data_IF_415951384919
#
_entry.id   IF_415951384919
#
_cell.length_a   1.000
_cell.length_b   1.000
_cell.length_c   1.000
_cell.angle_alpha   90.00
_cell.angle_beta   90.00
_cell.angle_gamma   90.00
#
_symmetry.space_group_name_H-M   'P 1'
#
loop_
_entity.id
_entity.type
_entity.pdbx_description
1 polymer ?
#
# COMPACT_ATOMS: atom_id res chain seq x y z
N UNK A 1 27.33 1.38 21.62
CA UNK A 1 27.06 -0.16 20.95
C UNK A 1 26.41 -0.32 20.60
N UNK A 2 26.10 -0.70 19.16
CA UNK A 2 26.63 -0.44 17.99
C UNK A 2 24.81 -0.22 17.02
N UNK A 3 25.09 1.01 16.74
CA UNK A 3 24.21 1.37 15.49
C UNK A 3 24.40 0.72 14.03
N UNK A 4 25.51 -0.17 14.03
CA UNK A 4 25.92 -1.13 13.24
C UNK A 4 25.09 -2.28 13.00
N UNK A 5 23.96 -2.29 13.03
CA UNK A 5 22.92 -3.88 12.82
C UNK A 5 21.79 -3.43 11.96
N UNK A 6 21.79 -2.12 11.81
CA UNK A 6 20.61 -2.10 11.18
C UNK A 6 21.02 -1.03 9.84
N UNK A 7 21.85 -0.61 9.26
CA UNK A 7 22.81 -0.70 7.98
C UNK A 7 23.02 -2.24 7.54
N UNK A 8 22.08 -3.31 6.94
CA UNK A 8 22.64 -4.01 6.86
C UNK A 8 23.38 -3.76 5.33
N UNK A 9 24.81 -4.38 5.02
CA UNK A 9 25.59 -4.06 3.91
C UNK A 9 24.39 -4.44 3.04
N UNK A 10 24.20 -3.92 1.71
CA UNK A 10 23.20 -4.34 1.03
C UNK A 10 23.01 -5.94 0.65
N UNK A 11 22.96 -6.55 1.34
CA UNK A 11 22.61 -8.17 1.32
C UNK A 11 22.34 -8.40 -0.09
N UNK A 12 22.77 -8.93 -0.56
CA UNK A 12 22.50 -9.75 -2.13
C UNK A 12 21.32 -11.00 -1.55
N UNK A 13 21.14 -11.26 -0.46
CA UNK A 13 19.94 -11.43 0.52
C UNK A 13 18.39 -11.30 -0.01
N UNK A 14 18.59 -9.95 0.30
CA UNK A 14 17.48 -9.28 0.33
C UNK A 14 16.75 -9.34 -1.64
N UNK A 15 17.84 -8.94 -2.52
CA UNK A 15 18.01 -8.85 -4.05
C UNK A 15 17.35 -10.05 -4.04
N UNK A 16 17.60 -11.42 -3.78
CA UNK A 16 17.51 -12.76 -4.20
C UNK A 16 16.47 -13.34 -3.35
N UNK A 17 15.62 -12.96 -2.27
CA UNK A 17 14.66 -12.48 -2.17
C UNK A 17 13.94 -11.98 -2.98
N UNK A 18 13.75 -10.86 -2.76
CA UNK A 18 12.41 -10.09 -3.90
C UNK A 18 13.03 -10.80 -5.51
N UNK A 19 13.63 -10.92 -5.89
CA UNK A 19 13.75 -11.74 -6.84
C UNK A 19 13.00 -13.33 -6.87
N UNK A 20 12.75 -14.07 -5.75
CA UNK A 20 12.29 -15.55 -5.32
C UNK A 20 10.83 -15.21 -5.37
N UNK A 21 10.30 -14.19 -4.97
CA UNK A 21 9.07 -13.60 -4.57
C UNK A 21 8.57 -13.23 -6.13
N UNK A 22 9.37 -12.09 -7.15
CA UNK A 22 8.51 -11.93 -8.12
C UNK A 22 8.06 -12.79 -9.01
N UNK A 23 9.54 -13.40 -8.97
CA UNK A 23 9.21 -15.02 -10.04
C UNK A 23 8.05 -15.93 -9.67
N UNK A 24 7.39 -16.02 -8.33
CA UNK A 24 6.59 -16.55 -7.16
C UNK A 24 5.20 -16.25 -7.67
N UNK A 25 4.98 -14.51 -7.72
CA UNK A 25 3.60 -13.84 -8.05
C UNK A 25 3.88 -14.26 -9.57
N UNK A 26 4.45 -13.86 -10.47
CA UNK A 26 4.28 -14.71 -12.01
C UNK A 26 4.35 -16.08 -12.43
N UNK A 27 4.61 -16.36 -11.26
CA UNK A 27 4.25 -18.01 -11.52
C UNK A 27 2.89 -18.09 -11.57
N UNK A 28 2.25 -17.86 -9.92
CA UNK A 28 1.02 -17.99 -9.68
C UNK A 28 0.32 -17.38 -10.58
N UNK A 29 0.44 -16.29 -11.31
CA UNK A 29 -0.56 -16.01 -12.47
C UNK A 29 -0.53 -16.26 -13.37
N UNK A 30 0.78 -17.18 -13.83
CA UNK A 30 0.67 -18.24 -15.27
C UNK A 30 0.05 -19.23 -14.66
N UNK A 31 -0.10 -19.95 -13.80
CA UNK A 31 -0.39 -20.61 -13.19
C UNK A 31 -2.29 -20.97 -13.58
N UNK A 32 -2.67 -19.54 -12.60
CA UNK A 32 -3.50 -19.25 -12.62
C UNK A 32 -4.67 -19.44 -13.75
N UNK A 33 -4.21 -18.46 -14.61
CA UNK A 33 -4.60 -18.29 -15.83
C UNK A 33 -4.42 -19.62 -16.67
N UNK A 34 -3.87 -20.87 -16.67
CA UNK A 34 -3.76 -22.04 -17.19
C UNK A 34 -5.00 -22.58 -16.69
N UNK A 35 -5.43 -22.16 -15.40
CA UNK A 35 -6.67 -23.28 -14.93
C UNK A 35 -8.18 -22.27 -14.85
N UNK A 36 -7.79 -21.88 -15.80
CA UNK A 36 -9.31 -20.55 -16.36
C UNK A 36 -9.43 -20.97 -17.28
N UNK A 37 -10.77 -22.08 -17.07
CA UNK A 37 -11.88 -22.98 -17.42
C UNK A 37 -13.20 -22.91 -18.04
N UNK A 38 -13.72 -21.35 -18.34
CA UNK A 38 -14.24 -21.19 -17.98
C UNK A 38 -15.82 -20.95 -19.32
N UNK A 39 -16.92 -21.14 -19.38
CA UNK A 39 -18.08 -20.87 -20.03
C UNK A 39 -18.39 -19.45 -20.25
N UNK A 40 -18.04 -18.51 -19.16
CA UNK A 40 -18.36 -17.27 -18.70
C UNK A 40 -17.21 -16.10 -18.83
N UNK A 41 -16.02 -15.66 -19.64
CA UNK A 41 -15.33 -15.13 -19.87
C UNK A 41 -15.08 -13.94 -18.59
N UNK A 42 -16.43 -12.97 -18.95
CA UNK A 42 -16.54 -11.45 -18.06
C UNK A 42 -16.82 -12.13 -16.66
N UNK A 43 -17.53 -13.09 -16.07
CA UNK A 43 -18.14 -13.44 -14.84
C UNK A 43 -17.16 -14.05 -14.23
N UNK A 44 -16.02 -14.86 -14.98
CA UNK A 44 -14.79 -15.17 -14.09
C UNK A 44 -13.54 -14.42 -14.14
N UNK A 45 -12.93 -13.27 -15.00
CA UNK A 45 -12.04 -12.52 -15.15
C UNK A 45 -12.56 -11.42 -14.09
N UNK A 46 -13.93 -11.57 -13.68
CA UNK A 46 -13.73 -10.25 -12.78
C UNK A 46 -14.04 -10.59 -11.33
N UNK A 47 -14.33 -11.37 -11.68
CA UNK A 47 -15.60 -12.27 -9.90
C UNK A 47 -14.95 -13.46 -9.76
N UNK A 48 -14.39 -14.21 -10.26
CA UNK A 48 -13.76 -15.36 -10.23
C UNK A 48 -14.88 -16.25 -9.71
N UNK A 49 -16.41 -16.36 -10.83
CA UNK A 49 -17.37 -17.22 -10.10
C UNK A 49 -17.58 -17.31 -8.87
N UNK A 50 -17.36 -16.06 -8.12
CA UNK A 50 -17.66 -15.87 -6.98
C UNK A 50 -17.65 -16.84 -5.67
N UNK A 51 -16.63 -17.81 -6.44
CA UNK A 51 -16.14 -19.15 -5.27
C UNK A 51 -15.42 -18.92 -4.20
N UNK A 52 -14.74 -18.06 -3.94
CA UNK A 52 -13.84 -17.83 -2.99
C UNK A 52 -14.07 -18.15 -1.73
N UNK A 53 -13.08 -19.32 -1.00
CA UNK A 53 -13.45 -19.35 0.42
C UNK A 53 -12.96 -18.30 1.48
N UNK A 54 -13.33 -18.69 2.25
CA UNK A 54 -13.02 -17.73 3.59
C UNK A 54 -12.22 -17.41 3.75
N UNK A 55 -10.75 -18.68 3.83
CA UNK A 55 -9.21 -17.83 4.14
C UNK A 55 -9.09 -17.32 3.16
N UNK A 56 -9.22 -17.52 2.02
CA UNK A 56 -8.55 -16.68 0.51
C UNK A 56 -9.10 -15.59 0.33
N UNK A 57 -10.26 -15.20 1.04
CA UNK A 57 -11.14 -14.02 0.90
C UNK A 57 -10.62 -12.68 2.14
N UNK A 58 -10.62 -13.50 3.59
CA UNK A 58 -9.58 -13.28 4.45
C UNK A 58 -8.30 -12.45 4.31
N UNK A 59 -7.58 -13.38 3.72
CA UNK A 59 -6.33 -12.86 3.38
C UNK A 59 -5.45 -11.84 2.28
N UNK A 60 -6.70 -12.27 0.60
CA UNK A 60 -6.98 -11.45 0.03
C UNK A 60 -7.02 -9.85 0.42
N UNK A 61 -8.70 -9.69 1.17
CA UNK A 61 -8.73 -8.36 1.96
C UNK A 61 -7.51 -7.97 2.91
N UNK A 62 -6.77 -8.93 3.53
CA UNK A 62 -6.16 -8.27 4.10
C UNK A 62 -4.62 -7.88 3.22
N UNK A 63 -4.48 -8.85 2.34
CA UNK A 63 -3.86 -8.13 1.38
C UNK A 63 -3.81 -6.65 0.04
N UNK A 64 -5.19 -6.59 0.34
CA UNK A 64 -5.77 -5.22 -0.55
C UNK A 64 -5.90 -4.70 0.60
N UNK A 65 -6.14 -4.36 1.54
CA UNK A 65 -6.49 -3.52 2.62
C UNK A 65 -4.83 -2.44 2.92
N UNK A 66 -3.92 -3.65 2.99
CA UNK A 66 -2.34 -3.28 3.13
C UNK A 66 -1.62 -3.06 1.79
N UNK A 67 -1.41 -1.55 1.89
CA UNK A 67 -0.85 -0.80 1.01
C UNK A 67 0.68 -0.26 0.99
N UNK A 68 1.35 0.05 -0.19
CA UNK A 68 2.86 1.04 0.34
C UNK A 68 2.59 1.78 1.25
N UNK A 69 1.22 2.73 1.56
CA UNK A 69 0.94 3.54 2.52
C UNK A 69 1.02 3.08 3.95
N UNK A 70 0.33 1.71 4.36
CA UNK A 70 0.69 1.05 5.45
C UNK A 70 1.57 0.78 6.08
N UNK A 71 2.90 0.19 4.95
CA UNK A 71 4.14 -0.26 5.02
C UNK A 71 5.04 0.99 5.13
N UNK A 72 4.65 1.97 4.47
CA UNK A 72 6.06 3.22 4.33
C UNK A 72 5.41 4.37 4.90
N UNK A 73 3.89 4.74 4.67
CA UNK A 73 3.18 5.97 5.00
C UNK A 73 2.80 6.33 6.46
N UNK A 74 2.42 4.88 6.78
CA UNK A 74 2.12 5.23 8.39
C UNK A 74 3.05 5.32 9.17
N UNK A 75 4.54 3.97 8.73
CA UNK A 75 5.14 4.56 9.66
C UNK A 75 5.78 5.72 10.10
N UNK A 76 6.03 6.19 8.73
CA UNK A 76 6.58 7.46 8.92
C UNK A 76 6.13 8.20 9.15
N UNK A 77 4.58 8.40 9.36
CA UNK A 77 3.52 9.33 9.68
C UNK A 77 3.56 9.42 11.39
N UNK A 78 3.95 7.87 11.47
CA UNK A 78 3.84 7.80 12.98
C UNK A 78 4.94 8.10 13.67
N UNK A 79 6.20 7.93 13.44
CA UNK A 79 7.22 8.85 13.53
C UNK A 79 7.79 10.39 13.83
N UNK A 80 6.87 10.73 13.05
CA UNK A 80 6.72 12.15 12.72
C UNK A 80 5.81 13.11 13.27
N UNK A 81 4.64 12.07 14.45
CA UNK A 81 3.57 12.94 14.94
C UNK A 81 3.13 11.99 15.78
N UNK A 82 3.84 10.84 16.48
CA UNK A 82 3.67 9.99 17.63
C UNK A 82 2.20 9.21 17.69
N UNK A 83 2.23 9.08 19.10
CA UNK A 83 0.92 8.70 19.31
C UNK A 83 -0.49 8.99 18.85
N UNK A 84 -0.88 9.73 18.68
CA UNK A 84 -2.07 10.71 18.07
C UNK A 84 -2.51 9.77 16.96
N UNK A 85 -1.59 10.29 16.00
CA UNK A 85 -2.05 9.39 14.47
C UNK A 85 -1.72 8.15 14.51
N UNK A 86 -0.93 7.23 15.29
CA UNK A 86 -0.99 5.99 15.58
C UNK A 86 -2.41 5.21 16.11
N UNK A 87 -3.06 6.35 16.97
CA UNK A 87 -4.56 6.57 17.54
C UNK A 87 -5.40 6.24 16.21
N UNK A 88 -4.87 7.60 15.63
CA UNK A 88 -5.87 7.49 14.12
C UNK A 88 -6.11 6.44 13.11
N UNK A 89 -4.87 5.90 12.63
CA UNK A 89 -4.61 4.68 12.18
C UNK A 89 -5.49 3.84 12.08
N UNK A 90 -5.38 3.30 13.86
CA UNK A 90 -5.79 2.06 14.27
C UNK A 90 -7.11 2.06 14.10
N UNK A 91 -7.81 3.71 14.62
CA UNK A 91 -9.28 3.88 14.26
C UNK A 91 -9.62 3.00 12.59
N UNK A 92 -9.09 3.85 12.08
CA UNK A 92 -9.23 4.04 10.27
C UNK A 92 -8.59 2.07 9.75
N UNK A 93 -8.42 1.84 10.60
CA UNK A 93 -8.42 0.27 10.26
C UNK A 93 -9.40 -0.21 10.38
N UNK A 94 -10.34 -0.03 11.34
CA UNK A 94 -12.01 -0.96 11.87
C UNK A 94 -12.46 -0.75 10.35
N UNK A 95 -12.59 0.61 9.86
CA UNK A 95 -13.68 0.92 8.85
C UNK A 95 -14.08 -0.41 7.94
N UNK A 96 -13.33 -0.17 7.31
CA UNK A 96 -13.20 -1.34 5.96
C UNK A 96 -14.01 -2.83 6.83
N UNK A 97 -13.72 -3.35 7.80
CA UNK A 97 -13.91 -4.45 8.40
C UNK A 97 -15.52 -4.50 9.18
N UNK A 98 -15.92 -3.13 9.50
CA UNK A 98 -17.17 -2.58 9.52
C UNK A 98 -18.28 -2.68 8.59
N UNK A 99 -17.93 -2.39 7.74
CA UNK A 99 -18.08 -2.02 6.41
C UNK A 99 -18.91 -3.28 5.52
N UNK A 100 -17.78 -4.04 5.83
CA UNK A 100 -17.89 -5.34 5.14
C UNK A 100 -19.10 -6.06 6.06
N UNK A 101 -18.46 -6.02 7.36
CA UNK A 101 -19.67 -7.47 8.16
C UNK A 101 -20.66 -6.23 7.53
N UNK A 102 -21.29 -4.80 7.88
CA UNK A 102 -22.72 -5.00 7.58
C UNK A 102 -23.54 -4.57 6.57
N UNK A 103 -22.61 -4.00 5.85
CA UNK A 103 -23.22 -3.64 4.17
C UNK A 103 -23.09 -5.07 3.00
N UNK A 104 -21.68 -5.84 3.45
CA UNK A 104 -21.41 -6.82 2.27
C UNK A 104 -22.32 -7.72 1.96
N UNK A 105 -22.92 -8.31 2.79
CA UNK A 105 -24.09 -9.14 2.94
C UNK A 105 -25.13 -8.74 2.36
N UNK A 106 -25.61 -7.92 2.47
CA UNK A 106 -27.30 -6.76 1.49
C UNK A 106 -26.07 -6.57 0.23
N UNK A 107 -25.34 -6.27 0.17
CA UNK A 107 -25.00 -6.11 -1.34
C UNK A 107 -24.83 -7.31 -2.34
N UNK A 108 -24.24 -8.23 -1.47
CA UNK A 108 -24.01 -9.19 -2.23
C UNK A 108 -25.50 -9.95 -2.83
N UNK A 109 -26.08 -9.76 -1.59
CA UNK A 109 -27.65 -10.48 -2.14
C UNK A 109 -28.28 -9.31 -3.34
N UNK A 110 -27.92 -8.10 -3.34
CA UNK A 110 -29.04 -7.17 -4.43
C UNK A 110 -28.16 -7.61 -5.42
N UNK A 111 -26.88 -7.18 -5.70
CA UNK A 111 -26.02 -7.45 -7.19
C UNK A 111 -26.11 -9.21 -7.67
N UNK A 112 -26.56 -9.90 -6.76
CA UNK A 112 -26.69 -11.49 -7.45
C UNK A 112 -27.88 -11.01 -7.93
N UNK A 113 -29.45 -10.38 -7.60
CA UNK A 113 -30.27 -10.14 -7.57
C UNK A 113 -30.54 -9.44 -9.08
N UNK A 114 -29.93 -8.35 -9.28
CA UNK A 114 -29.80 -7.58 -10.75
C UNK A 114 -28.99 -7.90 -11.48
N UNK A 115 -27.87 -9.28 -11.11
CA UNK A 115 -26.90 -9.52 -12.28
C UNK A 115 -25.96 -8.33 -12.19
N UNK A 116 -25.68 -7.62 -10.99
CA UNK A 116 -24.89 -6.33 -11.34
C UNK A 116 -23.22 -7.21 -11.16
N UNK A 117 -22.07 -6.49 -11.65
CA UNK A 117 -20.73 -7.15 -11.68
C UNK A 117 -19.91 -5.77 -10.92
N UNK A 118 -20.70 -4.70 -10.88
CA UNK A 118 -19.61 -3.61 -10.15
C UNK A 118 -20.43 -2.48 -9.09
N UNK A 119 -20.33 -2.09 -8.59
CA UNK A 119 -20.89 -1.24 -7.45
C UNK A 119 -21.42 0.12 -8.03
N UNK A 120 -21.11 0.43 -9.63
CA UNK A 120 -21.78 1.90 -10.25
C UNK A 120 -22.79 0.23 -11.11
N UNK A 121 -22.89 -0.63 -11.22
CA UNK A 121 -23.94 -1.23 -11.79
C UNK A 121 -25.53 -1.53 -10.57
N UNK A 122 -24.99 -1.76 -9.39
CA UNK A 122 -25.75 -1.65 -8.78
C UNK A 122 -26.22 -0.27 -8.09
N UNK A 123 -25.95 0.76 -8.06
CA UNK A 123 -26.39 1.94 -8.35
C UNK A 123 -27.06 2.91 -9.12
N UNK A 124 -26.63 1.72 -10.56
CA UNK A 124 -27.62 2.53 -11.40
C UNK A 124 -28.92 1.73 -11.43
N UNK A 125 -29.20 0.34 -11.16
CA UNK A 125 -30.26 -0.18 -11.13
C UNK A 125 -30.90 0.24 -10.14
N UNK A 126 -30.34 0.10 -8.38
CA UNK A 126 -30.90 0.58 -7.82
C UNK A 126 -31.71 2.41 -7.56
N UNK A 127 -31.11 3.11 -8.32
CA UNK A 127 -31.94 4.94 -8.85
C UNK A 127 -32.34 4.43 -10.10
N UNK A 128 -32.25 3.81 -10.98
CA UNK A 128 -33.15 3.19 -12.26
C UNK A 128 -32.32 4.84 -13.01
N UNK A 129 -31.47 4.88 -13.26
CA UNK A 129 -30.40 6.27 -13.84
C UNK A 129 -29.52 5.81 -14.05
N UNK A 130 -28.97 5.69 -15.68
CA UNK A 130 -27.52 5.92 -16.15
C UNK A 130 -26.93 6.14 -15.85
N UNK A 131 -27.24 8.35 -15.49
CA UNK A 131 -26.53 9.29 -15.25
C UNK A 131 -25.43 9.23 -13.87
N UNK A 132 -26.43 8.42 -12.80
CA UNK A 132 -25.98 7.99 -11.62
C UNK A 132 -25.04 7.21 -11.46
N UNK A 133 -25.06 6.17 -12.48
CA UNK A 133 -24.13 4.84 -12.66
C UNK A 133 -22.76 5.59 -13.57
N UNK A 134 -22.67 6.26 -14.40
CA UNK A 134 -21.79 7.28 -14.85
C UNK A 134 -21.42 8.16 -14.00
N UNK A 135 -21.64 8.95 -13.01
CA UNK A 135 -21.15 9.92 -12.11
C UNK A 135 -20.07 8.69 -11.24
N UNK A 136 -20.91 7.93 -10.54
CA UNK A 136 -20.51 7.25 -10.00
C UNK A 136 -18.83 6.71 -10.52
N UNK A 137 -18.61 6.02 -12.17
CA UNK A 137 -17.72 5.41 -12.44
C UNK A 137 -16.29 6.89 -12.68
N UNK A 138 -16.79 8.08 -12.80
CA UNK A 138 -16.23 8.85 -12.75
C UNK A 138 -15.59 9.13 -11.84
N UNK A 139 -16.39 9.36 -10.61
CA UNK A 139 -15.69 9.11 -9.03
C UNK A 139 -14.62 8.32 -8.69
N UNK A 140 -14.63 6.92 -8.82
CA UNK A 140 -13.89 6.10 -8.45
C UNK A 140 -12.75 6.50 -9.30
N UNK A 141 -13.09 6.83 -10.53
CA UNK A 141 -11.64 6.19 -11.27
C UNK A 141 -11.19 7.49 -10.82
N UNK A 142 -11.98 8.43 -10.52
CA UNK A 142 -10.68 10.13 -9.87
C UNK A 142 -9.82 9.58 -9.28
N UNK A 143 -11.19 9.26 -7.56
CA UNK A 143 -10.19 8.83 -6.38
C UNK A 143 -9.04 7.77 -6.38
N UNK A 144 -9.56 6.78 -7.07
CA UNK A 144 -8.75 5.19 -7.32
C UNK A 144 -7.51 5.74 -8.37
N UNK A 145 -7.17 6.99 -9.03
CA UNK A 145 -6.19 7.66 -9.61
C UNK A 145 -4.86 7.65 -8.96
N UNK A 146 -5.72 8.69 -7.95
CA UNK A 146 -4.39 9.15 -6.81
C UNK A 146 -4.42 7.93 -6.14
N UNK A 147 -4.89 7.24 -5.83
CA UNK A 147 -4.45 5.88 -4.98
C UNK A 147 -3.31 4.99 -5.86
N UNK A 148 -3.77 4.96 -7.08
CA UNK A 148 -2.68 4.44 -7.76
C UNK A 148 -1.36 4.89 -7.76
N UNK A 149 -1.45 6.01 -7.99
CA UNK A 149 0.01 7.24 -7.60
C UNK A 149 0.82 7.19 -7.01
N UNK A 150 0.12 6.69 -5.36
CA UNK A 150 0.42 6.74 -4.49
C UNK A 150 1.61 5.32 -4.40
N UNK A 151 0.97 4.37 -4.81
CA UNK A 151 0.96 2.56 -4.58
C UNK A 151 2.35 2.79 -6.06
N UNK A 152 1.89 3.22 -6.99
CA UNK A 152 3.42 3.25 -7.52
C UNK A 152 4.47 4.23 -7.47
N UNK A 153 4.58 4.79 -6.34
CA UNK A 153 5.61 5.92 -5.80
C UNK A 153 6.12 5.04 -5.03
N UNK A 154 5.33 4.35 -4.36
CA UNK A 154 5.88 3.44 -2.75
C UNK A 154 6.86 2.24 -3.12
N UNK A 155 6.56 1.69 -4.34
CA UNK A 155 6.60 0.52 -4.96
C UNK A 155 8.13 0.87 -5.60
N UNK A 156 8.09 1.77 -6.42
CA UNK A 156 9.45 2.70 -7.10
C UNK A 156 10.50 2.88 -6.00
N UNK A 157 9.90 3.94 -4.34
CA UNK A 157 11.30 3.80 -3.77
C UNK A 157 11.61 3.06 -3.04
N UNK A 158 10.74 1.64 -2.82
CA UNK A 158 11.00 0.27 -1.91
C UNK A 158 11.98 -0.46 -2.98
N UNK A 159 11.79 -0.35 -3.93
CA UNK A 159 12.89 -0.75 -5.76
C UNK A 159 13.83 -0.42 -5.26
N UNK A 160 14.22 0.94 -5.40
CA UNK A 160 15.18 2.01 -5.57
C UNK A 160 16.02 1.40 -4.21
N UNK A 161 15.86 1.54 -3.10
CA UNK A 161 16.59 1.12 -1.83
C UNK A 161 17.14 -0.39 -1.82
N UNK A 162 16.21 -1.08 -2.62
CA UNK A 162 16.65 -2.85 -2.09
C UNK A 162 17.64 -2.91 -3.63
N UNK A 163 17.95 -1.84 -4.55
CA UNK A 163 18.70 -2.19 -5.86
C UNK A 163 19.84 -1.03 -5.69
N UNK A 164 20.28 -0.36 -4.77
CA UNK A 164 20.83 0.66 -4.30
C UNK A 164 22.68 0.49 -4.66
N UNK A 165 23.00 -0.57 -4.30
CA UNK A 165 23.96 -1.33 -3.92
C UNK A 165 24.03 -2.48 -5.20
N UNK A 166 23.57 -2.47 -6.31
CA UNK A 166 23.56 -2.88 -7.49
C UNK A 166 24.43 -2.72 -8.50
N UNK A 167 25.61 -2.17 -8.71
CA UNK A 167 26.51 -2.11 -9.74
C UNK A 167 26.03 -1.86 -11.05
N UNK A 168 25.00 -3.23 -11.90
CA UNK A 168 24.51 -3.26 -13.07
C UNK A 168 23.17 -2.39 -13.06
N UNK A 169 22.48 -1.84 -11.74
CA UNK A 169 21.40 -1.36 -11.70
C UNK A 169 21.69 0.12 -11.80
N UNK A 170 22.83 0.65 -11.37
CA UNK A 170 23.55 2.09 -11.02
C UNK A 170 23.77 2.20 -12.32
N UNK A 171 24.56 1.48 -13.34
CA UNK A 171 25.51 2.03 -14.69
C UNK A 171 24.21 1.87 -15.03
N UNK A 172 23.09 0.65 -15.31
CA UNK A 172 22.09 1.12 -16.37
C UNK A 172 21.48 2.46 -15.87
N UNK A 173 20.88 2.90 -14.91
CA UNK A 173 20.22 4.12 -14.37
C UNK A 173 20.77 4.80 -14.59
N UNK A 174 22.35 5.18 -14.76
CA UNK A 174 23.10 6.88 -15.16
C UNK A 174 23.22 6.85 -16.71
N UNK A 175 23.46 5.63 -17.67
CA UNK A 175 22.93 5.45 -18.96
C UNK A 175 21.68 6.32 -19.07
N UNK A 176 20.32 5.89 -18.49
CA UNK A 176 18.83 6.47 -18.39
C UNK A 176 19.05 7.49 -18.60
N UNK A 177 20.04 8.01 -16.92
CA UNK A 177 19.76 9.70 -16.55
C UNK A 177 20.41 10.36 -18.07
N UNK A 178 21.57 9.89 -18.59
CA UNK A 178 22.24 10.93 -19.62
C UNK A 178 21.26 11.04 -20.48
N UNK A 179 20.52 9.94 -21.16
CA UNK A 179 19.51 10.12 -22.59
C UNK A 179 18.33 10.69 -22.04
N UNK A 180 17.96 10.86 -20.42
CA UNK A 180 16.41 11.44 -19.91
C UNK A 180 16.75 13.11 -19.39
N UNK A 181 18.28 13.68 -19.52
CA UNK A 181 19.26 14.82 -19.30
C UNK A 181 18.23 15.85 -19.82
N UNK A 182 18.01 15.23 -20.85
CA UNK A 182 17.31 16.95 -22.18
C UNK A 182 15.72 17.08 -21.84
N UNK A 183 15.37 16.11 -20.80
CA UNK A 183 13.77 15.98 -20.86
C UNK A 183 12.96 16.52 -19.70
N UNK A 184 13.20 17.86 -19.04
CA UNK A 184 12.41 18.17 -17.68
C UNK A 184 11.30 17.74 -16.93
N UNK A 185 10.54 16.49 -17.69
CA UNK A 185 9.40 16.24 -17.46
C UNK A 185 10.14 14.37 -16.24
N UNK A 186 10.93 13.97 -16.91
CA UNK A 186 11.12 12.72 -16.19
C UNK A 186 11.96 12.89 -14.99
N UNK A 187 12.32 14.36 -14.28
CA UNK A 187 13.06 14.56 -13.26
C UNK A 187 14.82 14.44 -13.34
N UNK A 188 15.09 14.86 -11.51
CA UNK A 188 16.44 14.65 -11.80
C UNK A 188 16.90 13.09 -11.25
N UNK A 189 16.12 12.40 -11.38
CA UNK A 189 16.10 10.68 -10.48
C UNK A 189 15.92 9.92 -11.33
N UNK A 190 17.30 9.66 -12.15
CA UNK A 190 17.01 8.10 -13.22
C UNK A 190 17.02 7.25 -12.42
N UNK A 191 17.78 6.52 -11.00
CA UNK A 191 17.29 5.75 -10.64
C UNK A 191 15.82 5.14 -10.32
N UNK A 192 14.76 6.42 -9.62
CA UNK A 192 13.39 6.78 -9.17
C UNK A 192 12.79 6.19 -10.65
N UNK A 193 13.13 6.66 -11.82
CA UNK A 193 12.66 6.88 -12.92
C UNK A 193 12.60 5.31 -13.61
N UNK A 194 13.43 4.65 -13.39
CA UNK A 194 14.06 2.93 -14.10
C UNK A 194 13.22 2.26 -12.72
N UNK A 195 13.30 2.07 -11.92
CA UNK A 195 12.33 1.26 -10.75
C UNK A 195 10.78 1.56 -11.40
N UNK A 196 10.65 2.59 -10.95
CA UNK A 196 8.92 3.76 -11.37
C UNK A 196 8.34 3.00 -12.64
N UNK A 197 9.26 2.63 -13.67
CA UNK A 197 8.93 2.06 -14.83
C UNK A 197 8.69 0.54 -14.99
N UNK A 198 9.73 -0.19 -14.24
CA UNK A 198 9.81 -1.63 -14.24
C UNK A 198 9.20 -1.97 -13.02
N UNK A 199 8.45 -1.50 -12.24
CA UNK A 199 7.58 -1.55 -10.99
C UNK A 199 6.23 -1.66 -11.63
N UNK A 200 6.10 -0.80 -12.60
CA UNK A 200 4.45 0.07 -13.60
C UNK A 200 4.35 -1.31 -14.25
N UNK A 201 5.82 -1.22 -15.31
CA UNK A 201 5.04 -2.65 -16.29
C UNK A 201 4.59 -3.88 -15.64
N UNK A 202 5.99 -4.13 -14.50
CA UNK A 202 5.71 -5.41 -14.13
C UNK A 202 4.31 -6.10 -13.12
N UNK A 203 3.87 -4.84 -12.56
CA UNK A 203 2.45 -4.51 -11.89
C UNK A 203 0.99 -4.44 -13.38
N UNK A 204 1.49 -4.28 -14.05
CA UNK A 204 0.30 -4.03 -15.43
C UNK A 204 0.60 -5.28 -16.02
N UNK A 205 1.53 -5.96 -16.42
CA UNK A 205 1.89 -7.17 -17.20
C UNK A 205 0.95 -8.64 -16.29
N UNK A 206 1.48 -8.97 -14.88
CA UNK A 206 0.77 -9.62 -14.04
C UNK A 206 -0.47 -9.30 -13.90
N UNK A 207 -1.17 -8.22 -13.83
CA UNK A 207 -2.58 -8.23 -13.56
C UNK A 207 -3.62 -8.07 -14.59
N UNK A 208 -2.86 -7.84 -15.85
CA UNK A 208 -3.71 -7.79 -17.58
C UNK A 208 -3.73 -9.57 -17.50
N UNK A 209 -2.54 -9.70 -17.65
CA UNK A 209 -2.37 -11.48 -17.88
C UNK A 209 -3.47 -12.52 -17.11
N UNK A 210 -3.28 -11.84 -15.83
CA UNK A 210 -3.95 -13.25 -14.46
C UNK A 210 -4.95 -12.91 -14.26
N UNK A 211 -5.81 -11.79 -14.91
CA UNK A 211 -7.03 -11.48 -14.15
C UNK A 211 -7.58 -11.25 -12.66
N UNK A 212 -8.55 -11.92 -12.05
CA UNK A 212 -9.31 -11.78 -10.80
C UNK A 212 -8.46 -12.98 -10.24
N UNK A 213 -8.42 -14.35 -10.92
CA UNK A 213 -7.84 -14.84 -9.91
C UNK A 213 -6.96 -14.67 -9.77
N UNK A 214 -5.60 -14.25 -10.68
CA UNK A 214 -4.86 -14.60 -10.22
C UNK A 214 -4.01 -13.37 -9.67
N UNK A 215 -4.66 -12.55 -9.16
CA UNK A 215 -4.38 -11.33 -8.26
C UNK A 215 -5.17 -12.21 -6.70
N UNK A 216 -5.49 -12.86 -6.74
CA UNK A 216 -6.55 -12.68 -5.83
C UNK A 216 -5.06 -14.32 -4.85
N UNK A 217 -4.67 -15.11 -5.70
CA UNK A 217 -3.67 -16.08 -4.93
C UNK A 217 -2.70 -15.55 -5.36
N UNK A 218 -2.06 -14.42 -5.64
CA UNK A 218 -1.18 -13.53 -5.22
C UNK A 218 -1.21 -13.14 -4.11
N UNK A 219 -2.77 -12.24 -4.09
CA UNK A 219 -2.83 -11.85 -2.71
C UNK A 219 -2.56 -12.66 -1.45
N UNK A 220 -2.97 -14.08 -1.46
CA UNK A 220 -3.28 -14.83 -0.68
C UNK A 220 -1.67 -15.17 -0.03
N UNK A 221 -0.73 -15.40 -1.22
CA UNK A 221 0.35 -15.17 -0.76
C UNK A 221 1.15 -14.52 0.05
N UNK A 222 0.81 -13.32 -0.73
CA UNK A 222 1.13 -11.69 0.56
C UNK A 222 0.93 -11.76 1.27
N UNK A 223 -0.63 -12.31 1.78
CA UNK A 223 -1.23 -12.19 3.07
C UNK A 223 -0.66 -13.02 4.02
N UNK A 224 0.01 -13.97 3.55
CA UNK A 224 0.39 -14.96 4.50
C UNK A 224 2.00 -14.79 4.83
N UNK A 225 2.80 -14.09 3.44
CA UNK A 225 4.01 -13.36 4.12
C UNK A 225 4.19 -12.23 4.57
N UNK A 226 3.23 -11.29 4.57
CA UNK A 226 2.88 -10.16 5.29
C UNK A 226 2.39 -10.95 7.26
N UNK A 227 1.74 -11.48 7.25
CA UNK A 227 1.32 -12.01 8.41
C UNK A 227 3.00 -12.60 9.30
N UNK A 228 3.43 -13.35 8.52
CA UNK A 228 4.90 -13.77 9.01
C UNK A 228 5.47 -12.72 9.53
N UNK A 229 5.70 -12.03 8.17
CA UNK A 229 6.79 -10.69 8.61
C UNK A 229 6.68 -10.11 9.49
N UNK A 230 5.42 -9.13 9.80
CA UNK A 230 4.55 -8.85 11.44
C UNK A 230 5.25 -9.79 12.11
N UNK A 231 4.40 -10.75 12.36
CA UNK A 231 5.25 -11.86 13.25
C UNK A 231 6.23 -11.93 13.74
N UNK A 232 7.69 -11.85 12.93
CA UNK A 232 8.96 -11.81 13.06
C UNK A 232 9.01 -10.04 13.00
N UNK A 233 8.95 -9.22 12.67
CA UNK A 233 9.84 -7.75 13.24
C UNK A 233 9.54 -7.09 14.23
N UNK A 234 7.82 -7.67 14.69
CA UNK A 234 7.07 -7.21 16.16
C UNK A 234 8.29 -7.06 17.10
N UNK A 235 8.34 -8.40 17.46
CA UNK A 235 9.41 -9.23 18.94
C UNK A 235 10.45 -8.23 18.79
N UNK A 236 11.06 -8.72 17.12
CA UNK A 236 12.93 -7.85 17.15
C UNK A 236 12.71 -6.10 17.09
N UNK A 237 11.57 -5.52 16.23
CA UNK A 237 11.57 -4.31 16.78
C UNK A 237 11.21 -3.95 18.76
N UNK A 238 10.55 -4.31 19.29
CA UNK A 238 10.37 -4.31 20.67
C UNK A 238 11.69 -4.58 21.44
N UNK A 239 12.72 -5.58 20.85
CA UNK A 239 13.73 -5.86 21.67
C UNK A 239 15.00 -4.80 21.23
N UNK A 240 14.61 -4.38 20.30
CA UNK A 240 15.78 -3.55 19.69
C UNK A 240 15.73 -1.77 20.40
N UNK A 241 14.19 -1.79 20.48
CA UNK A 241 14.03 -0.40 21.01
C UNK A 241 14.01 -0.39 22.72
N UNK A 242 13.98 -1.26 23.05
CA UNK A 242 13.78 -2.44 24.89
C UNK A 242 12.47 -2.24 25.60
N UNK A 243 11.64 -2.47 24.49
CA UNK A 243 10.23 -2.76 25.04
C UNK A 243 9.29 -1.54 25.02
N UNK A 244 8.11 -1.59 24.87
CA UNK A 244 7.08 -1.02 24.73
C UNK A 244 7.01 0.77 25.61
N UNK A 245 7.47 -0.02 26.58
CA UNK A 245 7.57 1.71 27.87
C UNK A 245 8.81 2.24 27.74
N UNK A 246 9.91 2.10 26.56
CA UNK A 246 10.84 2.69 26.37
C UNK A 246 10.28 2.91 25.28
N UNK A 247 10.28 2.29 24.46
CA UNK A 247 9.42 3.20 23.13
C UNK A 247 8.45 3.93 23.16
N UNK A 248 7.84 3.97 24.28
CA UNK A 248 6.66 5.48 24.60
C UNK A 248 7.27 6.56 25.23
N UNK A 249 8.57 6.26 26.22
CA UNK A 249 9.09 7.38 26.58
C UNK A 249 9.90 8.15 26.07
N UNK A 250 10.60 7.11 24.50
CA UNK A 250 11.36 8.04 23.36
C UNK A 250 10.56 8.75 22.57
N UNK A 251 8.99 8.12 22.20
CA UNK A 251 8.25 9.03 21.12
C UNK A 251 8.07 10.16 22.22
N UNK A 252 7.14 10.41 23.18
CA UNK A 252 7.27 11.68 24.00
C UNK A 252 7.79 12.14 24.00
N UNK A 253 9.45 12.14 23.84
CA UNK A 253 10.41 13.56 23.82
C UNK A 253 10.61 14.01 22.13
N UNK A 254 9.94 12.95 21.66
CA UNK A 254 10.73 13.19 19.92
C UNK A 254 9.61 15.08 19.59
N UNK A 255 10.18 15.74 19.14
CA UNK A 255 9.76 16.45 18.62
C UNK A 255 9.46 16.70 17.09
N UNK A 256 8.02 17.06 16.48
CA UNK A 256 7.92 16.81 14.99
C UNK A 256 8.50 17.56 14.50
N UNK A 257 9.16 17.48 13.00
CA UNK A 257 10.17 17.90 12.47
C UNK A 257 9.73 19.31 11.77
N UNK A 258 8.17 19.45 11.57
CA UNK A 258 7.53 20.12 10.92
C UNK A 258 6.87 20.06 11.17
N UNK A 259 5.54 21.90 10.99
CA UNK A 259 3.68 21.86 11.04
C UNK A 259 3.14 20.79 11.50
N UNK A 260 3.11 20.35 13.13
CA UNK A 260 1.90 19.33 13.07
C UNK A 260 0.82 19.92 13.53
N UNK A 261 -0.40 18.82 13.23
CA UNK A 261 -1.12 19.28 14.09
C UNK A 261 -1.14 19.33 15.58
N UNK A 262 -1.12 20.74 16.12
CA UNK A 262 -1.54 20.70 17.46
C UNK A 262 0.09 21.43 17.67
N UNK A 263 0.57 21.94 16.64
CA UNK A 263 1.88 23.16 17.24
C UNK A 263 1.35 24.83 16.55
N UNK A 264 1.58 25.40 17.72
CA UNK A 264 0.59 26.56 17.58
C UNK A 264 2.35 27.84 16.95
N UNK A 265 3.29 27.86 17.26
CA UNK A 265 4.08 28.28 16.72
C UNK A 265 5.46 27.61 16.75
N UNK A 266 6.33 27.82 15.70
CA UNK A 266 7.68 26.90 15.40
C UNK A 266 8.59 28.09 15.37
N UNK A 267 9.31 28.40 16.60
CA UNK A 267 10.19 29.62 16.94
C UNK A 267 11.18 29.49 15.69
N UNK A 268 11.81 30.17 15.47
CA UNK A 268 12.83 30.58 14.30
C UNK A 268 14.23 29.42 14.53
N UNK A 269 14.08 29.33 15.93
CA UNK A 269 15.15 28.22 16.34
C UNK A 269 14.50 27.04 16.38
N UNK A 270 14.87 25.83 15.62
CA UNK A 270 14.32 24.47 16.05
C UNK A 270 14.61 24.07 17.13
N UNK A 271 14.69 24.52 18.28
CA UNK A 271 14.97 23.95 19.56
C UNK A 271 13.69 24.65 20.62
N UNK A 272 12.37 25.54 20.05
CA UNK A 272 11.73 25.80 20.79
C UNK A 272 9.86 25.59 19.74
N UNK A 273 9.47 24.54 20.58
CA UNK A 273 8.35 23.83 19.95
C UNK A 273 7.46 23.45 20.77
N UNK A 274 6.83 24.86 21.13
CA UNK A 274 5.73 25.06 21.85
C UNK A 274 4.62 24.16 21.60
N UNK A 275 3.96 23.18 22.27
CA UNK A 275 2.80 22.48 21.94
C UNK A 275 1.74 23.17 22.64
N UNK A 276 0.46 23.15 22.02
CA UNK A 276 -0.55 23.39 22.57
C UNK A 276 -1.04 23.24 23.78
N UNK A 277 -1.40 23.60 24.95
CA UNK A 277 -1.65 23.36 26.57
C UNK A 277 -3.24 23.12 25.89
N UNK A 278 -4.07 22.15 27.15
CA UNK A 278 -5.29 21.59 26.77
C UNK A 278 -6.20 22.52 26.51
N UNK A 279 -5.88 23.71 26.93
CA UNK A 279 -6.88 24.75 26.99
C UNK A 279 -6.68 25.95 25.98
N UNK A 280 -5.70 25.62 24.74
CA UNK A 280 -5.69 26.54 23.73
C UNK A 280 -6.37 25.24 22.22
N UNK A 281 -6.31 23.95 22.65
CA UNK A 281 -6.90 23.17 22.06
C UNK A 281 -8.47 23.60 21.84
N UNK A 282 -9.49 23.94 22.81
CA UNK A 282 -10.58 24.52 22.69
C UNK A 282 -10.76 25.91 22.47
N UNK A 283 -9.59 26.43 22.02
CA UNK A 283 -9.89 27.98 21.39
C UNK A 283 -9.64 27.81 19.69
N UNK A 284 -9.48 26.51 19.10
CA UNK A 284 -9.32 26.38 17.52
C UNK A 284 -10.65 26.53 17.26
N UNK A 285 -11.04 27.45 16.69
CA UNK A 285 -12.34 27.20 15.67
C UNK A 285 -12.20 27.14 14.36
#
# INVERSE_FOLDING_TARGET
MTTSFLLAEGSNAALITFMIYTLAVFGIAALSNRLLKSKSFMSEYFLGSRGLGVWAFALTFAATSSSGGSFTGFPAKIYTHGWVLALWIGSYMVVPICTMGLIGKRLNQVARASGAITIPDVLRDRFNSARFGLLTVVLIVFFMSFNLVAQFKAGALILKVLLNDVDIFNSFSQSVGEWTAGVGFFGSDAQYLVCLLFFGVAVIAYTTYGGFHAVVWTDVMQGVVMVIGVLILLPLALNAVGGLDRATQEMSKMTPPMRGYGVVEIAESATDITYLDKDDWLKME
#
